data_IF_629982587264
#
_entry.id   IF_629982587264
#
_cell.length_a   1.000
_cell.length_b   1.000
_cell.length_c   1.000
_cell.angle_alpha   90.00
_cell.angle_beta   90.00
_cell.angle_gamma   90.00
#
_symmetry.space_group_name_H-M   'P 1'
#
loop_
_entity.id
_entity.type
_entity.pdbx_description
1 polymer ?
#
# COMPACT_ATOMS: atom_id res chain seq x y z
N UNK A 1 -23.91 -43.85 -39.46
CA UNK A 1 -23.63 -44.94 -38.98
C UNK A 1 -22.05 -43.84 -38.57
N UNK A 2 -21.11 -44.52 -36.77
CA UNK A 2 -21.47 -45.20 -35.79
C UNK A 2 -21.81 -43.53 -34.53
N UNK A 3 -22.48 -43.89 -33.79
CA UNK A 3 -21.91 -44.77 -32.38
C UNK A 3 -20.51 -44.55 -31.87
N UNK A 4 -20.38 -43.93 -31.02
CA UNK A 4 -20.77 -44.57 -29.47
C UNK A 4 -20.10 -43.54 -28.17
N UNK A 5 -20.99 -44.10 -27.18
CA UNK A 5 -20.38 -44.17 -25.49
C UNK A 5 -19.02 -43.03 -24.77
N UNK A 6 -19.53 -42.39 -24.01
CA UNK A 6 -20.24 -42.73 -22.66
C UNK A 6 -18.96 -43.22 -21.73
N UNK A 7 -19.11 -42.35 -20.72
CA UNK A 7 -18.06 -42.35 -19.31
C UNK A 7 -18.15 -41.63 -18.03
N UNK A 8 -19.03 -41.93 -17.16
CA UNK A 8 -19.81 -42.03 -15.96
C UNK A 8 -18.11 -42.20 -15.32
N UNK A 9 -17.78 -41.50 -14.35
CA UNK A 9 -16.81 -42.23 -13.25
C UNK A 9 -17.13 -41.39 -11.58
N UNK A 10 -17.05 -42.38 -11.12
CA UNK A 10 -17.68 -42.40 -9.78
C UNK A 10 -16.78 -41.61 -8.20
N UNK A 11 -17.67 -41.83 -7.54
CA UNK A 11 -17.27 -41.25 -5.99
C UNK A 11 -15.54 -41.87 -5.96
N UNK A 12 -15.30 -40.83 -4.64
CA UNK A 12 -14.12 -40.92 -3.48
C UNK A 12 -14.49 -40.16 -2.68
N UNK A 13 -15.21 -40.56 -1.27
CA UNK A 13 -14.55 -41.26 -0.55
C UNK A 13 -13.86 -40.61 0.31
N UNK A 14 -14.55 -39.87 1.51
CA UNK A 14 -13.33 -39.24 2.31
C UNK A 14 -14.15 -39.87 4.16
N UNK A 15 -12.74 -40.00 4.73
CA UNK A 15 -13.27 -40.88 5.93
C UNK A 15 -13.29 -39.88 6.95
N UNK A 16 -14.30 -40.06 8.02
CA UNK A 16 -14.46 -39.62 9.21
C UNK A 16 -13.05 -39.45 10.34
N UNK A 17 -12.61 -38.21 10.46
CA UNK A 17 -11.72 -38.24 11.95
C UNK A 17 -12.18 -37.97 13.09
N UNK A 18 -10.94 -38.09 14.35
CA UNK A 18 -11.73 -38.65 15.25
C UNK A 18 -12.61 -37.83 16.67
N UNK A 19 -13.37 -37.76 17.11
CA UNK A 19 -13.86 -37.65 18.85
C UNK A 19 -12.44 -37.55 19.91
N UNK A 20 -12.76 -36.03 20.27
CA UNK A 20 -11.56 -35.89 21.28
C UNK A 20 -12.37 -35.33 22.01
N UNK A 21 -12.98 -36.52 23.43
CA UNK A 21 -13.49 -36.11 24.90
C UNK A 21 -12.68 -35.00 25.51
N UNK A 22 -13.01 -34.68 26.46
CA UNK A 22 -11.71 -33.80 27.70
C UNK A 22 -12.24 -32.80 27.98
N UNK A 23 -13.37 -32.09 28.93
CA UNK A 23 -13.22 -32.43 30.25
C UNK A 23 -12.13 -31.14 31.02
N UNK A 24 -12.90 -29.83 31.29
CA UNK A 24 -12.13 -29.02 32.54
C UNK A 24 -12.76 -27.59 32.69
N UNK A 25 -14.17 -28.02 32.67
CA UNK A 25 -14.70 -26.21 33.70
C UNK A 25 -14.13 -26.87 35.15
N UNK A 26 -13.47 -25.21 35.70
CA UNK A 26 -14.38 -25.24 37.41
C UNK A 26 -14.66 -23.52 37.22
N UNK A 27 -15.78 -23.80 38.47
CA UNK A 27 -16.34 -22.83 38.54
C UNK A 27 -15.62 -21.07 39.00
N UNK A 28 -16.07 -20.01 38.85
CA UNK A 28 -16.36 -18.19 39.08
C UNK A 28 -17.23 -18.35 40.85
N UNK A 29 -16.44 -17.30 40.88
CA UNK A 29 -17.69 -16.82 42.02
C UNK A 29 -17.13 -16.88 43.54
N UNK A 30 -16.98 -15.95 44.58
CA UNK A 30 -17.35 -14.74 45.19
C UNK A 30 -16.44 -14.13 45.63
N UNK A 31 -17.06 -12.68 46.74
CA UNK A 31 -16.39 -11.84 47.00
C UNK A 31 -16.34 -11.74 48.41
N UNK A 32 -16.11 -10.06 49.03
CA UNK A 32 -15.62 -9.92 49.88
C UNK A 32 -15.81 -10.45 51.63
N UNK A 33 -15.37 -9.62 52.76
CA UNK A 33 -14.31 -8.24 52.70
C UNK A 33 -13.64 -8.34 54.20
N UNK A 34 -12.52 -8.08 54.32
CA UNK A 34 -11.85 -7.94 55.66
C UNK A 34 -11.54 -6.07 55.95
N UNK A 35 -12.27 -6.19 57.06
CA UNK A 35 -12.28 -4.59 57.89
C UNK A 35 -11.03 -4.65 58.93
N UNK A 36 -10.02 -3.87 58.59
CA UNK A 36 -9.28 -3.54 59.88
C UNK A 36 -8.92 -2.04 59.70
N UNK A 37 -9.22 -1.98 61.19
CA UNK A 37 -9.13 -0.33 61.30
C UNK A 37 -7.72 0.10 62.42
N UNK A 38 -7.29 1.35 62.87
CA UNK A 38 -6.71 1.90 62.40
C UNK A 38 -5.75 2.28 63.29
N UNK A 39 -4.07 2.33 63.40
CA UNK A 39 -3.45 2.80 64.61
C UNK A 39 -2.29 3.82 63.85
N UNK A 40 -2.24 5.17 63.74
CA UNK A 40 -1.15 5.99 64.87
C UNK A 40 0.20 5.85 64.79
N UNK A 41 0.43 7.35 64.34
CA UNK A 41 2.02 7.99 64.81
C UNK A 41 3.00 7.35 64.18
N UNK A 42 3.62 7.90 62.74
CA UNK A 42 5.25 8.89 63.60
C UNK A 42 5.26 9.85 62.55
N UNK A 43 5.37 11.06 63.53
CA UNK A 43 6.12 12.16 62.01
C UNK A 43 7.36 11.91 62.08
N UNK A 44 8.08 11.94 60.91
CA UNK A 44 9.42 12.93 60.99
C UNK A 44 9.98 12.50 59.46
N UNK A 45 10.01 13.67 58.52
CA UNK A 45 10.96 14.17 57.77
C UNK A 45 11.62 13.29 56.16
N UNK A 46 11.06 13.82 54.90
CA UNK A 46 11.62 13.25 53.89
C UNK A 46 11.40 14.34 52.90
N UNK A 47 11.70 15.81 52.47
CA UNK A 47 11.41 16.42 51.34
C UNK A 47 12.62 16.35 50.36
N UNK A 48 13.00 15.24 50.28
CA UNK A 48 14.19 14.98 49.15
C UNK A 48 13.95 14.12 48.08
N UNK A 49 12.59 13.59 47.88
CA UNK A 49 12.46 12.67 47.15
C UNK A 49 11.69 13.36 46.09
N UNK A 50 10.81 14.94 46.02
CA UNK A 50 10.82 15.03 45.15
C UNK A 50 11.12 15.74 43.84
N UNK A 51 12.78 16.14 43.96
CA UNK A 51 13.45 16.86 43.07
C UNK A 51 13.95 15.73 42.20
N UNK A 52 13.87 14.38 42.58
CA UNK A 52 14.27 13.51 41.65
C UNK A 52 13.63 12.91 40.39
N UNK A 53 11.92 13.11 40.45
CA UNK A 53 11.04 12.46 39.91
C UNK A 53 10.60 13.70 38.60
N UNK A 54 11.41 15.14 38.75
CA UNK A 54 10.91 16.26 37.72
C UNK A 54 11.68 16.37 36.67
N UNK A 55 12.79 16.26 36.70
CA UNK A 55 13.53 16.18 36.08
C UNK A 55 13.70 14.82 34.78
N UNK A 56 12.93 13.85 34.81
CA UNK A 56 12.75 12.57 34.01
C UNK A 56 11.88 12.53 33.00
N UNK A 57 11.10 13.73 33.22
CA UNK A 57 9.91 14.10 32.44
C UNK A 57 10.05 14.90 30.75
N UNK A 58 11.43 15.20 30.80
CA UNK A 58 11.49 16.24 29.60
C UNK A 58 12.69 15.20 28.32
N UNK A 59 12.70 13.80 28.75
CA UNK A 59 13.51 13.04 27.93
C UNK A 59 12.11 12.61 26.96
N UNK A 60 11.05 12.56 27.23
CA UNK A 60 10.24 11.95 26.52
C UNK A 60 9.62 12.24 25.20
N UNK A 61 10.37 11.58 24.03
CA UNK A 61 10.08 11.44 23.12
C UNK A 61 9.51 12.88 22.05
N UNK A 62 10.50 12.88 21.35
CA UNK A 62 10.86 12.77 19.89
C UNK A 62 10.37 11.65 19.41
N UNK A 63 9.14 11.45 18.84
CA UNK A 63 8.94 10.19 18.36
C UNK A 63 8.86 10.64 16.84
N UNK A 64 10.18 10.80 16.21
CA UNK A 64 9.87 11.02 14.91
C UNK A 64 9.60 9.66 14.01
N UNK A 65 8.41 10.53 13.27
CA UNK A 65 8.20 9.50 12.38
C UNK A 65 8.86 8.78 11.13
N UNK A 66 8.83 6.65 11.76
CA UNK A 66 9.68 6.49 10.71
C UNK A 66 9.33 6.56 9.59
N UNK A 67 10.40 6.76 8.65
CA UNK A 67 10.35 6.36 7.05
C UNK A 67 10.11 5.31 6.74
N UNK A 68 8.84 4.57 6.23
CA UNK A 68 9.03 3.76 5.50
C UNK A 68 9.43 3.58 4.34
N UNK A 69 9.64 3.88 3.43
CA UNK A 69 10.70 3.84 2.16
C UNK A 69 11.16 4.86 1.77
N UNK A 70 12.38 5.15 0.69
CA UNK A 70 13.36 6.35 0.14
C UNK A 70 12.90 6.18 -1.14
N UNK A 71 12.31 6.80 -2.27
CA UNK A 71 12.12 6.85 -3.81
C UNK A 71 13.09 8.39 -4.45
N UNK A 72 13.40 8.12 -4.97
CA UNK A 72 13.92 9.10 -6.00
C UNK A 72 13.75 8.87 -7.67
N UNK A 73 12.73 10.31 -7.87
CA UNK A 73 12.53 10.39 -9.56
C UNK A 73 13.89 11.11 -9.79
N UNK A 74 14.49 11.48 -11.08
CA UNK A 74 15.35 11.78 -11.55
C UNK A 74 15.35 12.22 -13.34
N UNK A 75 15.09 13.08 -13.40
CA UNK A 75 14.66 13.28 -14.94
C UNK A 75 16.19 13.12 -15.99
N UNK A 76 15.86 12.30 -16.79
CA UNK A 76 16.70 12.58 -18.06
C UNK A 76 17.24 14.06 -18.60
N UNK A 77 18.42 14.10 -19.11
CA UNK A 77 19.08 15.52 -19.77
C UNK A 77 20.13 16.00 -18.81
N UNK A 78 20.58 17.09 -19.52
CA UNK A 78 21.49 17.79 -19.20
C UNK A 78 21.40 18.70 -17.59
N UNK A 79 20.04 19.10 -17.79
CA UNK A 79 19.72 19.88 -16.44
C UNK A 79 18.54 19.10 -15.70
N UNK A 80 19.77 18.02 -14.98
CA UNK A 80 18.37 16.14 -14.37
C UNK A 80 18.19 17.56 -12.84
N UNK A 81 16.73 17.15 -12.69
CA UNK A 81 16.11 17.71 -11.91
C UNK A 81 15.91 16.38 -10.83
N UNK A 82 16.12 16.04 -9.59
CA UNK A 82 15.93 15.25 -8.55
C UNK A 82 14.81 15.62 -7.55
N UNK A 83 14.18 14.66 -7.66
CA UNK A 83 13.15 14.86 -6.87
C UNK A 83 12.71 13.51 -5.89
N UNK A 84 13.09 13.70 -4.49
CA UNK A 84 13.15 12.77 -3.22
C UNK A 84 12.11 12.69 -2.91
N UNK A 85 11.52 11.57 -2.73
CA UNK A 85 10.30 10.91 -2.26
C UNK A 85 10.91 10.00 -0.30
N UNK A 86 10.18 10.66 0.65
CA UNK A 86 10.17 10.06 2.29
C UNK A 86 9.26 9.55 2.30
N UNK A 87 8.56 8.35 2.39
CA UNK A 87 7.37 7.78 2.29
C UNK A 87 7.05 7.62 4.09
N UNK A 88 6.02 8.25 4.19
CA UNK A 88 5.85 7.72 6.30
C UNK A 88 4.65 6.72 5.98
N UNK A 89 4.15 6.57 4.99
CA UNK A 89 2.90 5.41 5.01
C UNK A 89 3.42 4.79 3.53
N UNK A 90 3.39 3.50 3.86
CA UNK A 90 3.68 2.28 2.44
C UNK A 90 2.98 0.83 3.19
N UNK A 91 1.78 1.10 2.36
CA UNK A 91 0.73 -0.20 2.48
C UNK A 91 0.61 -0.99 1.20
N UNK A 92 0.19 -2.38 1.45
CA UNK A 92 0.51 -3.33 0.46
C UNK A 92 -1.06 -4.50 0.41
N UNK A 93 -1.69 -4.55 -0.23
CA UNK A 93 -2.63 -5.66 -0.68
C UNK A 93 -2.48 -6.51 -1.67
N UNK A 94 -2.54 -7.97 -1.49
CA UNK A 94 -2.26 -9.18 -2.32
C UNK A 94 -3.73 -9.41 -3.09
N UNK A 95 -3.30 -9.66 -4.44
CA UNK A 95 -4.27 -9.73 -5.13
C UNK A 95 -4.82 -10.83 -5.50
N UNK A 96 -3.98 -11.65 -6.51
CA UNK A 96 -3.64 -12.80 -6.83
C UNK A 96 -2.09 -13.73 -5.96
N UNK A 97 -2.15 -15.06 -6.73
CA UNK A 97 -0.66 -15.31 -6.18
C UNK A 97 0.16 -14.61 -7.29
N UNK A 98 1.30 -14.44 -5.90
CA UNK A 98 2.09 -13.13 -6.39
C UNK A 98 1.98 -11.89 -7.15
N UNK A 99 1.08 -11.65 -6.98
CA UNK A 99 0.53 -10.22 -7.53
C UNK A 99 0.12 -9.15 -6.26
N UNK A 100 0.71 -8.08 -6.17
CA UNK A 100 0.53 -7.17 -4.82
C UNK A 100 0.46 -5.65 -5.64
N UNK A 101 -0.42 -4.92 -4.83
CA UNK A 101 -0.28 -3.45 -4.85
C UNK A 101 0.10 -2.83 -4.19
N UNK A 102 1.03 -1.70 -4.10
CA UNK A 102 1.76 -1.19 -2.98
C UNK A 102 1.30 0.63 -3.26
N UNK A 103 0.99 0.81 -2.03
CA UNK A 103 0.40 2.26 -1.69
C UNK A 103 1.47 3.00 -1.09
N UNK A 104 2.48 4.27 -1.07
CA UNK A 104 2.89 4.47 -0.81
C UNK A 104 2.79 6.24 -0.41
N UNK A 105 2.76 6.95 0.47
CA UNK A 105 2.49 8.11 0.72
C UNK A 105 3.80 9.06 1.51
N UNK A 106 3.60 10.24 1.08
CA UNK A 106 4.91 11.19 1.35
C UNK A 106 3.94 12.52 1.64
N UNK A 107 2.86 12.23 2.71
CA UNK A 107 2.24 12.66 3.20
C UNK A 107 1.49 12.46 4.40
N UNK A 108 0.47 13.39 5.31
CA UNK A 108 0.21 12.82 6.47
C UNK A 108 -0.60 11.76 6.05
N UNK A 109 -1.15 10.98 6.35
CA UNK A 109 -2.33 9.85 5.68
C UNK A 109 -3.99 10.27 6.11
N UNK A 110 -3.99 10.91 7.29
CA UNK A 110 -5.17 11.83 7.36
C UNK A 110 -5.64 12.87 6.69
N UNK A 111 -4.82 13.67 5.61
CA UNK A 111 -4.82 14.59 4.93
C UNK A 111 -5.73 14.04 3.41
N UNK A 112 -4.51 12.70 3.35
CA UNK A 112 -5.41 12.41 1.94
C UNK A 112 -6.19 11.64 2.23
N UNK A 113 -6.72 11.22 2.91
CA UNK A 113 -8.16 10.60 3.67
C UNK A 113 -9.39 11.54 3.14
N UNK A 114 -9.08 12.89 3.91
CA UNK A 114 -10.05 13.56 4.15
C UNK A 114 -10.01 14.25 2.59
N UNK A 115 -8.94 14.61 1.74
CA UNK A 115 -9.12 15.09 0.70
C UNK A 115 -8.27 16.22 0.65
N UNK A 116 -7.46 16.80 1.63
CA UNK A 116 -6.89 17.63 1.75
C UNK A 116 -5.35 18.20 1.91
N UNK A 117 -5.13 17.19 1.02
CA UNK A 117 -3.38 16.71 0.59
C UNK A 117 -3.28 18.37 -0.28
N UNK A 118 -2.28 19.06 0.45
CA UNK A 118 -1.91 20.37 0.18
C UNK A 118 -0.79 20.15 -0.74
N UNK A 119 0.52 19.53 -0.21
CA UNK A 119 1.71 19.15 -1.07
C UNK A 119 2.16 17.93 -0.30
N UNK A 120 2.54 16.85 -1.32
CA UNK A 120 3.03 15.83 -1.23
C UNK A 120 3.22 14.58 -2.58
N UNK A 121 3.70 13.36 -2.25
CA UNK A 121 3.88 12.14 -2.98
C UNK A 121 3.02 11.14 -3.00
N UNK A 122 2.35 10.84 -3.92
CA UNK A 122 1.31 9.54 -3.73
C UNK A 122 2.06 8.63 -4.70
N UNK A 123 2.29 7.38 -4.56
CA UNK A 123 3.01 6.37 -5.49
C UNK A 123 2.31 4.55 -5.40
N UNK A 124 1.68 4.83 -6.37
CA UNK A 124 1.25 2.97 -6.93
C UNK A 124 2.22 2.17 -7.21
N UNK A 125 2.95 1.04 -6.86
CA UNK A 125 3.35 0.08 -7.83
C UNK A 125 2.49 -0.74 -7.80
N UNK A 126 2.27 -1.29 -8.60
CA UNK A 126 1.38 -2.92 -9.20
C UNK A 126 2.81 -3.49 -9.19
N UNK A 127 3.28 -4.84 -8.53
CA UNK A 127 3.70 -6.19 -8.89
C UNK A 127 2.88 -6.99 -9.99
N UNK A 128 3.26 -7.03 -11.06
CA UNK A 128 2.44 -7.96 -12.23
C UNK A 128 2.85 -9.47 -11.95
N UNK A 129 3.88 -9.77 -11.45
CA UNK A 129 4.12 -11.01 -11.09
C UNK A 129 5.77 -11.10 -10.01
N UNK A 130 6.41 -12.26 -9.68
CA UNK A 130 6.98 -12.46 -8.68
C UNK A 130 8.16 -13.49 -9.22
N UNK A 131 9.30 -12.78 -9.85
CA UNK A 131 10.55 -13.47 -10.42
C UNK A 131 10.78 -15.27 -9.11
N UNK A 132 11.05 -16.13 -9.78
CA UNK A 132 11.22 -17.20 -8.76
C UNK A 132 12.80 -17.59 -8.74
N UNK A 133 13.75 -17.49 -7.70
CA UNK A 133 14.50 -17.37 -7.30
C UNK A 133 15.66 -19.03 -7.77
N UNK A 134 16.42 -18.37 -8.58
CA UNK A 134 17.07 -19.90 -9.48
C UNK A 134 16.54 -20.45 -10.90
N UNK A 135 15.37 -20.17 -11.07
CA UNK A 135 14.36 -20.35 -11.86
C UNK A 135 14.44 -19.81 -12.90
N UNK A 136 14.34 -18.28 -12.50
CA UNK A 136 13.55 -17.29 -13.48
C UNK A 136 15.25 -16.71 -13.84
N UNK A 137 15.70 -16.59 -15.51
CA UNK A 137 16.98 -15.97 -16.21
C UNK A 137 16.38 -14.69 -15.36
N UNK A 138 17.00 -13.47 -14.75
CA UNK A 138 16.71 -12.17 -14.02
C UNK A 138 17.65 -11.14 -14.98
N UNK A 139 16.75 -10.88 -16.19
CA UNK A 139 17.08 -9.98 -16.92
C UNK A 139 17.18 -8.93 -16.09
N UNK A 140 17.80 -7.77 -16.03
CA UNK A 140 17.51 -6.38 -14.70
C UNK A 140 16.75 -5.58 -16.01
N UNK A 141 16.56 -6.16 -17.33
CA UNK A 141 15.50 -5.06 -18.29
C UNK A 141 14.20 -5.72 -18.08
N UNK A 142 13.69 -7.25 -18.16
CA UNK A 142 12.48 -7.66 -17.23
C UNK A 142 11.57 -6.23 -16.48
N UNK A 143 10.65 -6.28 -17.04
CA UNK A 143 9.03 -5.57 -16.71
C UNK A 143 8.58 -6.26 -16.01
N UNK A 144 8.87 -5.88 -14.71
CA UNK A 144 7.62 -7.24 -13.67
C UNK A 144 6.73 -5.85 -12.59
N UNK A 145 6.81 -4.69 -13.17
CA UNK A 145 6.12 -3.65 -12.27
C UNK A 145 5.74 -2.70 -13.11
N UNK A 146 4.48 -1.90 -12.74
CA UNK A 146 3.77 -1.10 -13.24
C UNK A 146 3.59 -0.29 -11.97
N UNK A 147 3.95 1.58 -12.34
CA UNK A 147 4.51 2.86 -11.30
C UNK A 147 3.59 3.82 -11.68
N UNK A 148 2.74 4.27 -10.93
CA UNK A 148 1.65 5.46 -11.04
C UNK A 148 2.38 6.15 -9.65
N UNK A 149 2.66 7.46 -10.24
CA UNK A 149 3.39 8.63 -9.06
C UNK A 149 2.62 9.48 -10.02
N UNK A 150 1.94 10.02 -8.16
CA UNK A 150 0.94 11.53 -8.69
C UNK A 150 2.18 12.40 -7.41
N UNK A 151 1.99 14.01 -8.01
CA UNK A 151 2.64 14.66 -7.25
C UNK A 151 1.36 15.89 -6.76
N UNK A 152 1.24 16.31 -5.80
CA UNK A 152 0.17 17.21 -5.11
C UNK A 152 1.41 18.63 -4.99
N UNK A 153 0.66 20.04 -5.53
CA UNK A 153 1.46 21.18 -4.68
C UNK A 153 0.58 22.03 -5.16
N UNK A 154 0.01 22.02 -4.02
CA UNK A 154 -1.30 23.56 -3.94
C UNK A 154 -2.90 22.48 -4.58
N UNK A 155 -3.46 23.42 -5.52
CA UNK A 155 -4.55 22.79 -6.12
C UNK A 155 -4.06 21.86 -7.37
N UNK A 156 -2.75 22.41 -7.96
CA UNK A 156 -2.15 21.48 -8.99
C UNK A 156 -2.03 19.92 -8.97
N UNK A 157 -1.69 19.58 -9.68
CA UNK A 157 -1.31 17.78 -9.60
C UNK A 157 -0.55 17.58 -11.15
N UNK A 158 0.77 16.85 -10.97
CA UNK A 158 0.83 15.82 -12.00
C UNK A 158 0.58 13.82 -11.78
N UNK A 159 0.20 13.42 -12.90
CA UNK A 159 0.54 12.00 -13.02
C UNK A 159 1.49 11.72 -13.63
N UNK A 160 2.43 10.69 -13.19
CA UNK A 160 3.55 10.35 -14.31
C UNK A 160 3.33 8.48 -13.98
N UNK A 161 3.60 8.12 -15.22
CA UNK A 161 3.15 6.42 -15.24
C UNK A 161 4.45 6.28 -16.32
N UNK A 162 4.43 4.65 -15.34
CA UNK A 162 5.58 3.84 -16.43
C UNK A 162 5.77 2.34 -16.14
N UNK A 163 6.57 1.94 -16.24
CA UNK A 163 7.01 0.54 -15.56
C UNK A 163 8.62 0.30 -15.81
N UNK A 164 8.89 -0.50 -14.53
CA UNK A 164 10.21 -1.13 -14.61
C UNK A 164 10.16 -2.32 -13.86
N UNK A 165 11.71 -2.64 -12.87
CA UNK A 165 11.73 -3.73 -12.45
C UNK A 165 11.52 -3.37 -10.91
N UNK A 166 10.73 -4.56 -10.08
CA UNK A 166 10.66 -4.78 -8.45
C UNK A 166 11.19 -5.64 -8.00
N UNK A 167 11.83 -5.70 -7.44
CA UNK A 167 12.68 -6.68 -6.84
C UNK A 167 11.86 -7.10 -5.11
N UNK A 168 11.25 -7.80 -4.96
CA UNK A 168 10.37 -7.98 -3.67
C UNK A 168 11.52 -9.17 -2.72
N UNK A 169 11.28 -8.76 -1.53
CA UNK A 169 11.83 -9.24 -0.45
C UNK A 169 10.81 -9.56 0.36
N UNK A 170 10.36 -10.96 1.26
CA UNK A 170 9.47 -11.30 2.20
C UNK A 170 8.28 -12.47 1.00
N UNK A 171 7.38 -12.59 1.92
CA UNK A 171 6.26 -13.50 0.84
C UNK A 171 5.39 -12.36 0.84
N UNK A 172 4.55 -12.64 -0.62
CA UNK A 172 3.18 -12.40 -0.77
C UNK A 172 2.08 -12.44 0.04
N UNK A 173 1.50 -11.87 0.98
CA UNK A 173 0.52 -11.97 1.99
C UNK A 173 1.29 -11.92 3.53
N UNK A 174 2.53 -11.62 3.78
CA UNK A 174 3.13 -11.51 4.79
C UNK A 174 2.74 -10.23 5.70
N UNK A 175 3.02 -9.90 6.65
CA UNK A 175 2.80 -8.94 7.83
C UNK A 175 3.58 -8.09 6.86
N UNK A 176 5.22 -7.94 6.31
CA UNK A 176 5.86 -7.37 5.79
C UNK A 176 6.27 -7.55 4.46
N UNK A 177 6.63 -6.71 3.72
CA UNK A 177 7.37 -7.07 2.19
C UNK A 177 7.90 -5.44 2.50
N UNK A 178 9.56 -5.91 1.61
CA UNK A 178 10.24 -4.89 1.18
C UNK A 178 10.39 -4.80 -0.21
N UNK A 179 10.40 -4.09 -0.97
CA UNK A 179 10.64 -3.68 -2.81
C UNK A 179 11.83 -2.84 -2.74
N UNK A 180 12.75 -3.02 -3.64
CA UNK A 180 13.49 -2.62 -4.22
C UNK A 180 13.17 -2.34 -5.51
N UNK A 181 13.16 -1.13 -5.68
CA UNK A 181 12.77 -0.56 -7.48
C UNK A 181 14.59 -0.32 -7.91
N UNK A 182 15.05 -0.76 -8.86
CA UNK A 182 16.45 -0.69 -8.98
C UNK A 182 16.47 0.80 -10.19
N UNK A 183 15.24 0.42 -10.99
CA UNK A 183 14.89 1.07 -12.00
C UNK A 183 13.49 0.89 -12.50
N UNK A 184 12.85 2.10 -12.97
CA UNK A 184 11.24 2.23 -13.38
C UNK A 184 11.14 3.57 -14.69
N UNK A 185 10.98 3.52 -15.50
CA UNK A 185 10.76 4.62 -16.46
C UNK A 185 9.55 5.03 -16.23
N UNK A 186 9.52 6.49 -16.00
CA UNK A 186 8.47 7.36 -15.78
C UNK A 186 7.71 8.53 -17.00
N UNK A 187 6.64 8.70 -17.07
CA UNK A 187 6.29 10.22 -18.16
C UNK A 187 5.54 10.68 -17.83
N UNK A 188 5.35 12.04 -17.93
CA UNK A 188 3.83 12.89 -17.40
C UNK A 188 2.83 12.15 -18.53
N UNK A 189 1.84 11.70 -17.85
CA UNK A 189 0.42 11.14 -18.81
C UNK A 189 -1.00 11.84 -18.44
N UNK A 190 -0.94 12.82 -17.45
CA UNK A 190 -2.17 13.87 -17.09
C UNK A 190 -1.22 14.63 -16.15
N UNK A 191 -2.21 15.99 -16.55
CA UNK A 191 -1.68 16.92 -14.96
C UNK A 191 -3.33 18.23 -14.79
N UNK A 192 -3.42 18.34 -13.77
CA UNK A 192 -3.95 19.65 -13.46
C UNK A 192 -3.88 21.01 -14.14
N UNK A 193 -4.84 21.89 -14.95
CA UNK A 193 -4.36 22.95 -15.25
C UNK A 193 -3.16 24.14 -14.47
N UNK A 194 -2.59 24.65 -14.84
CA UNK A 194 -1.29 25.17 -14.06
C UNK A 194 0.12 24.57 -13.72
N UNK A 195 -0.32 23.14 -14.00
CA UNK A 195 0.94 22.51 -14.04
C UNK A 195 2.33 22.42 -14.85
N UNK A 196 3.56 22.73 -13.74
CA UNK A 196 4.41 22.94 -14.84
C UNK A 196 5.47 21.57 -14.63
N UNK A 197 5.09 21.03 -16.13
CA UNK A 197 6.07 19.71 -16.31
C UNK A 197 7.85 20.31 -15.76
N UNK A 198 8.66 19.81 -14.54
CA UNK A 198 9.89 19.91 -14.60
C UNK A 198 10.87 18.56 -14.18
N UNK A 199 10.33 17.71 -14.96
CA UNK A 199 10.60 15.64 -14.27
C UNK A 199 10.49 15.71 -15.57
N UNK A 200 9.85 15.72 -16.39
CA UNK A 200 9.36 15.08 -18.04
C UNK A 200 9.72 14.13 -18.30
N UNK A 201 10.24 13.23 -18.78
CA UNK A 201 10.94 11.83 -18.90
C UNK A 201 11.48 11.53 -17.75
N UNK A 202 11.59 10.46 -17.05
CA UNK A 202 12.71 10.45 -15.69
C UNK A 202 12.68 8.81 -15.34
N UNK A 203 13.61 8.77 -14.55
CA UNK A 203 13.68 7.78 -13.61
C UNK A 203 13.44 7.40 -12.42
N UNK A 204 12.59 6.34 -11.72
CA UNK A 204 12.03 5.99 -10.40
C UNK A 204 13.09 5.04 -9.82
N UNK A 205 13.65 5.16 -8.51
CA UNK A 205 14.55 4.44 -8.07
C UNK A 205 14.52 4.39 -6.60
N UNK A 206 15.11 3.15 -5.92
CA UNK A 206 15.05 3.05 -4.81
C UNK A 206 14.25 1.88 -3.79
N UNK A 207 13.92 2.11 -2.99
CA UNK A 207 13.47 0.93 -1.62
C UNK A 207 12.37 0.83 -0.96
N UNK A 208 11.47 0.61 -0.47
CA UNK A 208 10.71 0.48 0.63
C UNK A 208 10.48 -0.25 1.96
N UNK A 209 9.43 -0.81 2.50
CA UNK A 209 9.04 -1.83 3.35
C UNK A 209 7.15 -1.81 3.62
N UNK A 210 6.62 -1.90 3.09
CA UNK A 210 5.55 -2.01 3.31
C UNK A 210 4.62 -2.75 4.07
N UNK A 211 3.46 -2.31 4.96
CA UNK A 211 2.90 -3.49 5.50
C UNK A 211 1.64 -3.82 5.17
N UNK A 212 1.26 -5.02 5.53
CA UNK A 212 -0.13 -5.88 5.30
C UNK A 212 -1.11 -4.88 5.90
N UNK A 213 -1.62 -4.14 4.92
CA UNK A 213 -3.25 -3.16 5.42
C UNK A 213 -4.17 -3.37 4.39
N UNK A 214 -5.14 -4.43 3.86
CA UNK A 214 -5.77 -4.41 2.98
C UNK A 214 -6.93 -2.55 2.50
N UNK A 215 -7.32 -2.85 4.05
CA UNK A 215 -8.59 -1.43 4.68
C UNK A 215 -7.35 -0.28 3.89
N UNK A 216 -6.49 -0.15 4.88
CA UNK A 216 -5.97 1.45 4.40
C UNK A 216 -5.64 1.31 2.93
N UNK A 217 -4.69 0.48 2.44
CA UNK A 217 -4.85 0.51 1.26
C UNK A 217 -5.89 1.00 0.06
N UNK A 218 -7.18 0.14 0.22
CA UNK A 218 -8.15 0.43 -0.56
C UNK A 218 -8.32 1.96 -0.08
N UNK A 219 -8.41 2.11 0.71
CA UNK A 219 -8.97 3.84 1.56
C UNK A 219 -7.89 4.68 0.64
N UNK A 220 -6.53 4.35 1.08
CA UNK A 220 -5.58 5.38 0.11
C UNK A 220 -5.83 5.25 -1.31
N UNK A 221 -5.82 4.22 -1.99
CA UNK A 221 -6.45 4.14 -3.52
C UNK A 221 -8.08 5.14 -3.84
N UNK A 222 -8.77 4.81 -3.00
CA UNK A 222 -9.84 5.61 -3.40
C UNK A 222 -9.47 7.17 -3.30
N UNK A 223 -9.07 7.17 -2.09
CA UNK A 223 -8.95 9.02 -2.01
C UNK A 223 -8.01 9.50 -2.71
N UNK A 224 -7.01 8.96 -2.92
CA UNK A 224 -6.07 9.25 -4.67
C UNK A 224 -6.81 9.72 -5.86
N UNK A 225 -8.22 8.91 -5.97
CA UNK A 225 -8.63 9.07 -6.91
C UNK A 225 -9.61 9.85 -7.34
N UNK A 226 -10.21 9.92 -6.04
CA UNK A 226 -11.04 11.21 -5.67
C UNK A 226 -10.54 12.52 -5.78
N UNK A 227 -9.60 12.67 -5.08
CA UNK A 227 -8.87 13.94 -5.04
C UNK A 227 -8.48 13.94 -6.72
N UNK A 228 -7.65 13.31 -7.16
CA UNK A 228 -7.82 13.38 -8.66
C UNK A 228 -8.51 14.10 -9.44
N UNK A 229 -9.51 12.97 -9.72
CA UNK A 229 -11.06 13.38 -10.45
C UNK A 229 -11.76 14.34 -10.08
N UNK A 230 -11.56 15.02 -8.46
CA UNK A 230 -12.27 16.22 -8.67
C UNK A 230 -11.42 17.40 -8.92
N UNK A 231 -9.92 17.18 -8.92
CA UNK A 231 -9.15 18.15 -9.28
C UNK A 231 -9.53 18.42 -11.28
N UNK A 232 -9.04 17.51 -11.48
CA UNK A 232 -9.48 17.49 -13.29
C UNK A 232 -10.63 17.80 -13.16
N UNK A 233 -11.82 18.35 -12.76
CA UNK A 233 -13.26 18.67 -12.87
C UNK A 233 -14.02 17.83 -13.96
N UNK A 234 -13.79 16.37 -14.23
CA UNK A 234 -14.17 15.58 -15.56
C UNK A 234 -14.42 14.41 -14.61
N UNK A 235 -15.36 13.57 -14.89
CA UNK A 235 -15.47 12.13 -14.37
C UNK A 235 -14.40 11.43 -15.36
N UNK A 236 -13.89 10.73 -14.99
CA UNK A 236 -12.98 9.44 -15.85
C UNK A 236 -14.24 8.75 -16.61
N UNK A 237 -14.32 8.48 -17.69
CA UNK A 237 -15.15 6.75 -17.52
C UNK A 237 -13.85 5.92 -17.90
N UNK A 238 -14.36 5.14 -17.88
CA UNK A 238 -13.10 4.02 -18.42
C UNK A 238 -13.96 3.61 -19.84
N UNK A 239 -13.33 4.37 -21.12
CA UNK A 239 -13.94 4.38 -22.07
C UNK A 239 -13.70 2.83 -22.83
N UNK A 240 -15.01 1.73 -22.25
CA UNK A 240 -14.36 0.71 -23.02
C UNK A 240 -14.63 0.69 -24.12
N UNK A 241 -13.44 0.08 -25.12
CA UNK A 241 -13.37 0.43 -26.66
C UNK A 241 -14.79 -0.88 -26.90
N UNK A 242 -15.93 0.12 -27.35
CA UNK A 242 -17.14 -0.64 -28.27
C UNK A 242 -17.00 -0.15 -29.61
N UNK A 243 -16.20 1.15 -29.59
CA UNK A 243 -16.44 1.96 -30.98
C UNK A 243 -15.65 1.08 -32.33
N UNK A 244 -15.10 -0.44 -31.93
CA UNK A 244 -14.88 -0.73 -33.21
C UNK A 244 -16.18 -1.83 -34.00
N UNK A 245 -16.98 -1.68 -33.09
CA UNK A 245 -18.73 -2.86 -33.48
C UNK A 245 -19.76 -1.91 -33.86
N UNK A 246 -19.42 -0.43 -34.29
CA UNK A 246 -20.47 0.53 -34.97
C UNK A 246 -20.16 0.65 -35.92
N UNK A 247 -18.81 0.62 -36.68
CA UNK A 247 -18.66 0.76 -37.92
C UNK A 247 -18.79 -0.41 -38.69
N UNK A 248 -18.20 -1.69 -38.11
CA UNK A 248 -19.04 -3.15 -38.51
C UNK A 248 -20.34 -3.18 -39.35
N UNK A 249 -21.29 -2.46 -38.41
CA UNK A 249 -22.89 -2.92 -38.68
C UNK A 249 -23.46 -1.67 -39.83
N UNK A 250 -22.58 -0.60 -39.83
CA UNK A 250 -23.26 0.53 -40.79
C UNK A 250 -22.95 -0.17 -42.73
N UNK A 251 -21.92 -1.10 -42.41
CA UNK A 251 -21.49 -0.69 -43.85
C UNK A 251 -22.08 -2.39 -44.23
N UNK A 252 -22.88 -3.20 -43.46
CA UNK A 252 -23.45 -4.54 -43.91
C UNK A 252 -25.14 -4.08 -44.47
N UNK A 253 -25.75 -2.77 -44.08
CA UNK A 253 -27.12 -2.94 -44.78
C UNK A 253 -26.51 -2.83 -46.56
N UNK A 254 -26.92 -3.44 -47.77
CA UNK A 254 -27.23 -3.25 -48.74
C UNK A 254 -28.62 -2.75 -48.77
N UNK A 255 -29.05 -1.79 -49.77
CA UNK A 255 -30.52 -1.31 -50.11
C UNK A 255 -30.68 -2.31 -51.43
#
# INVERSE_FOLDING_TARGET
MMRNSGGQNSGVGVPPAPTTSGVGVPPAINRSPSTAHPSMRSRRNLPILAALLLTGAALAGCSGKAVSGTLRVESYGADAVTLPGRFTTSVYRPSEENVASFFLLDAPTKDMLEGRIDRGQFVHIELLWLPRAGKTPLDSAATNCSVRHVIFVGEEFGIYAGAGFAKPSGKVGSGRMTISVPEASLTLVESSAGWVDRLGPSSLTGSFTATLDDRLARRLSFAASQIVTNRLGRPRYVMGENRVIDRAQKEKRPG
#
